data_IF_119253668620
#
_entry.id   IF_119253668620
#
_cell.length_a   1.000
_cell.length_b   1.000
_cell.length_c   1.000
_cell.angle_alpha   90.00
_cell.angle_beta   90.00
_cell.angle_gamma   90.00
#
_symmetry.space_group_name_H-M   'P 1'
#
loop_
_entity.id
_entity.type
_entity.pdbx_description
1 polymer ?
#
# COMPACT_ATOMS: atom_id res chain seq x y z
N UNK A 1 -5.40 -28.51 37.97
CA UNK A 1 -6.63 -28.25 36.58
C UNK A 1 -6.48 -26.50 36.50
N UNK A 2 -5.60 -26.08 35.82
CA UNK A 2 -5.31 -24.72 35.70
C UNK A 2 -5.86 -23.75 35.25
N UNK A 3 -7.74 -22.95 35.51
CA UNK A 3 -8.52 -22.76 35.02
C UNK A 3 -7.50 -21.02 35.10
N UNK A 4 -7.05 -21.15 33.80
CA UNK A 4 -6.99 -19.42 32.86
C UNK A 4 -7.97 -19.12 33.44
N UNK A 5 -8.51 -17.57 33.48
CA UNK A 5 -9.31 -17.06 33.80
C UNK A 5 -9.43 -16.28 32.38
N UNK A 6 -10.23 -16.85 31.73
CA UNK A 6 -10.91 -15.82 30.26
C UNK A 6 -11.10 -14.34 30.88
N UNK A 7 -10.31 -13.98 30.23
CA UNK A 7 -10.50 -12.02 30.74
C UNK A 7 -11.64 -12.35 29.77
N UNK A 8 -13.04 -11.18 30.27
CA UNK A 8 -13.64 -10.86 29.05
C UNK A 8 -13.37 -10.02 28.64
N UNK A 9 -14.18 -9.72 27.62
CA UNK A 9 -13.84 -8.16 26.59
C UNK A 9 -13.35 -6.95 27.02
N UNK A 10 -14.84 -7.18 28.39
CA UNK A 10 -15.25 -5.42 28.85
C UNK A 10 -13.36 -5.47 30.01
N UNK A 11 -13.01 -6.66 30.84
CA UNK A 11 -12.22 -6.58 31.17
C UNK A 11 -10.77 -6.34 30.04
N UNK A 12 -10.72 -6.24 29.35
CA UNK A 12 -9.20 -6.54 28.08
C UNK A 12 -9.50 -4.72 27.64
N UNK A 13 -10.57 -4.57 27.07
CA UNK A 13 -11.02 -3.29 27.00
C UNK A 13 -10.47 -2.09 27.54
N UNK A 14 -10.86 -2.34 28.74
CA UNK A 14 -10.26 -1.37 30.03
C UNK A 14 -8.99 -1.25 30.59
N UNK A 15 -8.48 -2.42 30.37
CA UNK A 15 -6.90 -2.29 30.62
C UNK A 15 -5.80 -1.56 29.55
N UNK A 16 -6.40 -1.90 28.02
CA UNK A 16 -5.79 -1.45 26.76
C UNK A 16 -6.12 0.18 26.84
N UNK A 17 -7.59 0.43 27.64
CA UNK A 17 -7.47 1.95 27.85
C UNK A 17 -7.17 2.70 28.72
N UNK A 18 -6.44 2.02 29.83
CA UNK A 18 -6.01 2.55 30.51
C UNK A 18 -4.44 2.47 29.90
N UNK A 19 -3.81 1.28 29.46
CA UNK A 19 -2.32 1.63 29.17
C UNK A 19 -2.40 2.83 28.00
N UNK A 20 -2.77 3.10 27.51
CA UNK A 20 -3.54 4.04 26.57
C UNK A 20 -3.59 5.35 27.22
N UNK A 21 -3.93 5.90 28.24
CA UNK A 21 -4.30 7.08 28.78
C UNK A 21 -3.04 7.72 29.99
N UNK A 22 -2.30 6.03 30.39
CA UNK A 22 -1.00 6.54 30.96
C UNK A 22 0.01 6.61 29.81
N UNK A 23 -0.27 6.56 28.89
CA UNK A 23 0.81 6.53 27.78
C UNK A 23 0.63 8.35 27.20
N UNK A 24 -0.59 8.60 27.19
CA UNK A 24 -0.89 10.04 26.77
C UNK A 24 -0.65 11.37 28.07
N UNK A 25 -0.29 10.80 29.07
CA UNK A 25 0.19 11.62 30.05
C UNK A 25 1.42 11.92 29.99
N UNK A 26 2.20 10.51 29.59
CA UNK A 26 3.61 10.69 29.43
C UNK A 26 3.89 11.51 28.18
N UNK A 27 3.61 11.86 27.55
CA UNK A 27 3.57 12.77 26.57
C UNK A 27 3.47 14.79 26.59
N UNK A 28 4.80 15.11 26.29
CA UNK A 28 4.84 16.42 26.56
C UNK A 28 4.51 17.14 25.26
N UNK A 29 3.93 16.55 23.91
CA UNK A 29 3.98 17.22 22.94
C UNK A 29 3.25 16.64 21.96
N UNK A 30 2.30 16.73 20.66
CA UNK A 30 1.48 16.47 19.72
C UNK A 30 2.69 15.39 19.30
N UNK A 31 3.71 15.66 18.81
CA UNK A 31 4.84 15.25 17.84
C UNK A 31 5.11 13.84 18.37
N UNK A 32 5.29 13.61 19.96
CA UNK A 32 6.01 12.79 20.56
C UNK A 32 5.11 11.57 20.74
N UNK A 33 3.40 11.56 20.15
CA UNK A 33 2.57 10.45 19.92
C UNK A 33 3.04 9.63 18.91
N UNK A 34 3.71 10.08 18.29
CA UNK A 34 4.17 9.45 17.19
C UNK A 34 5.37 8.31 17.29
N UNK A 35 6.11 8.55 18.50
CA UNK A 35 6.85 7.40 19.09
C UNK A 35 6.28 6.26 19.56
N UNK A 36 5.25 6.53 20.20
CA UNK A 36 4.08 5.02 20.71
C UNK A 36 3.24 4.41 19.78
N UNK A 37 2.19 5.87 19.07
CA UNK A 37 0.97 4.85 18.25
C UNK A 37 2.00 4.60 16.75
N UNK A 38 2.74 3.57 17.05
CA UNK A 38 3.34 3.13 16.05
C UNK A 38 2.75 1.70 15.38
N UNK A 39 2.98 1.55 13.70
CA UNK A 39 2.19 0.40 13.44
C UNK A 39 3.05 -1.11 13.24
N UNK A 40 4.36 -1.51 14.37
CA UNK A 40 5.20 -1.92 14.27
C UNK A 40 4.35 -3.35 14.70
N UNK A 41 3.32 -3.72 15.29
CA UNK A 41 2.49 -4.96 15.49
C UNK A 41 1.19 -4.64 15.03
N UNK A 42 1.27 -4.57 13.46
CA UNK A 42 0.15 -4.71 13.03
C UNK A 42 0.07 -5.95 12.04
N UNK A 43 -0.70 -7.01 12.41
CA UNK A 43 -1.16 -8.31 11.59
C UNK A 43 -1.66 -7.83 10.52
N UNK A 44 -1.32 -7.69 8.75
CA UNK A 44 -1.55 -7.13 7.79
C UNK A 44 -1.81 -8.68 7.28
N UNK A 45 -3.37 -9.26 6.96
CA UNK A 45 -3.67 -10.20 6.30
C UNK A 45 -3.79 -9.92 4.71
N UNK A 46 -3.10 -9.36 3.78
CA UNK A 46 -2.94 -9.31 2.25
C UNK A 46 -2.90 -10.53 1.41
N UNK A 47 -3.80 -10.39 0.65
CA UNK A 47 -3.37 -11.73 -0.55
C UNK A 47 -3.37 -10.57 -1.54
N UNK A 48 -1.74 -10.52 -2.41
CA UNK A 48 -2.14 -9.98 -3.86
C UNK A 48 -3.05 -10.23 -4.87
N UNK A 49 -3.45 -9.09 -5.23
CA UNK A 49 -4.80 -9.36 -6.52
C UNK A 49 -4.07 -10.03 -7.43
N UNK A 50 -4.60 -10.72 -8.54
CA UNK A 50 -3.74 -10.97 -9.66
C UNK A 50 -4.18 -9.92 -10.47
N UNK A 51 -3.70 -10.32 -11.59
CA UNK A 51 -4.23 -9.16 -12.86
C UNK A 51 -4.04 -9.87 -14.21
N UNK A 52 -4.52 -10.24 -14.48
CA UNK A 52 -4.89 -10.61 -16.21
C UNK A 52 -4.46 -9.39 -17.01
N UNK A 53 -3.99 -9.50 -18.40
CA UNK A 53 -3.66 -8.87 -19.38
C UNK A 53 -4.24 -7.83 -19.81
N UNK A 54 -6.04 -7.98 -19.86
CA UNK A 54 -6.68 -7.03 -20.27
C UNK A 54 -7.20 -5.91 -18.55
N UNK A 55 -6.67 -6.63 -17.45
CA UNK A 55 -6.62 -5.74 -16.12
C UNK A 55 -5.60 -4.96 -15.87
N UNK A 56 -4.05 -5.34 -16.76
CA UNK A 56 -3.00 -4.75 -16.52
C UNK A 56 -3.18 -3.47 -17.62
N UNK A 57 -3.69 -4.12 -18.92
CA UNK A 57 -3.96 -2.67 -19.97
C UNK A 57 -4.76 -1.57 -19.36
N UNK A 58 -5.86 -2.15 -18.55
CA UNK A 58 -6.76 -0.99 -17.80
C UNK A 58 -6.23 -0.19 -16.94
N UNK A 59 -5.80 -0.79 -16.60
CA UNK A 59 -4.96 0.44 -14.82
C UNK A 59 -4.06 0.96 -16.05
N UNK A 60 -3.07 0.81 -16.73
CA UNK A 60 -2.74 1.11 -17.70
C UNK A 60 -3.29 2.63 -18.58
N UNK A 61 -4.23 2.65 -19.23
CA UNK A 61 -5.09 3.42 -19.91
C UNK A 61 -5.84 3.64 -19.14
N UNK A 62 -5.87 3.80 -17.49
CA UNK A 62 -6.85 4.65 -16.74
C UNK A 62 -5.70 5.91 -16.67
N UNK A 63 -4.57 5.58 -16.19
CA UNK A 63 -3.55 6.92 -15.93
C UNK A 63 -3.08 7.23 -17.12
N UNK A 64 -4.07 7.04 -18.66
CA UNK A 64 -3.70 7.55 -20.03
C UNK A 64 -1.82 7.99 -20.09
N UNK A 65 -1.18 6.73 -19.88
CA UNK A 65 0.16 6.27 -20.41
C UNK A 65 0.49 5.37 -21.29
N UNK A 66 1.59 5.73 -21.73
CA UNK A 66 2.27 4.50 -23.17
C UNK A 66 2.73 3.25 -22.08
N UNK A 67 3.02 2.42 -22.88
CA UNK A 67 3.63 1.16 -22.31
C UNK A 67 4.94 1.60 -21.75
N UNK A 68 5.77 2.37 -22.44
CA UNK A 68 6.98 2.66 -22.04
C UNK A 68 7.09 3.53 -20.54
N UNK A 69 6.22 4.58 -20.70
CA UNK A 69 5.99 5.35 -19.13
C UNK A 69 5.07 4.51 -18.17
N UNK A 70 4.68 3.32 -18.24
CA UNK A 70 4.01 2.60 -17.57
C UNK A 70 4.92 1.76 -16.81
N UNK A 71 5.56 1.36 -17.88
CA UNK A 71 6.97 0.23 -17.28
C UNK A 71 8.06 1.09 -16.46
N UNK A 72 8.29 2.32 -17.12
CA UNK A 72 9.48 2.92 -16.04
C UNK A 72 8.83 3.73 -14.55
N UNK A 73 7.73 3.99 -14.79
CA UNK A 73 6.92 3.81 -12.92
C UNK A 73 6.76 2.91 -12.68
N UNK A 74 6.74 1.62 -13.05
CA UNK A 74 6.26 0.34 -12.26
C UNK A 74 7.62 0.04 -11.83
N UNK A 75 8.82 0.37 -12.43
CA UNK A 75 10.22 -0.36 -12.29
C UNK A 75 10.35 -1.23 -13.15
N UNK A 76 9.59 -1.39 -14.17
CA UNK A 76 10.18 -3.48 -14.79
C UNK A 76 10.00 -2.69 -16.69
N UNK A 77 10.38 -3.61 -17.13
CA UNK A 77 11.01 -3.44 -18.63
C UNK A 77 9.65 -3.30 -19.27
N UNK A 78 9.91 -2.56 -20.70
CA UNK A 78 8.72 -2.24 -21.84
C UNK A 78 8.06 -3.78 -22.56
N UNK A 79 9.17 -4.92 -22.21
CA UNK A 79 8.84 -6.61 -22.65
C UNK A 79 7.97 -6.93 -21.81
N UNK A 80 8.22 -6.84 -20.66
CA UNK A 80 7.53 -7.65 -19.80
C UNK A 80 5.91 -7.21 -19.09
N UNK A 81 6.05 -5.49 -19.46
CA UNK A 81 4.51 -4.39 -19.46
C UNK A 81 3.59 -5.32 -20.82
N UNK A 82 4.27 -5.58 -21.57
CA UNK A 82 3.83 -5.88 -23.50
C UNK A 82 3.46 -7.51 -23.15
N UNK A 83 4.18 -8.85 -22.76
CA UNK A 83 3.50 -10.07 -21.99
C UNK A 83 2.81 -9.65 -21.17
N UNK A 84 2.47 -9.11 -20.47
CA UNK A 84 1.06 -9.61 -19.44
C UNK A 84 -0.13 -8.78 -20.27
N UNK A 85 0.31 -7.55 -20.82
CA UNK A 85 -0.58 -7.37 -21.65
C UNK A 85 -1.54 -8.04 -22.57
N UNK A 86 -0.47 -8.76 -23.34
CA UNK A 86 -0.72 -9.57 -24.39
C UNK A 86 -1.65 -11.59 -23.67
N UNK A 87 -1.37 -11.46 -22.45
CA UNK A 87 -1.13 -12.49 -21.50
C UNK A 87 -0.36 -14.09 -21.54
N UNK A 88 0.78 -13.57 -22.26
CA UNK A 88 2.49 -14.62 -22.26
C UNK A 88 2.09 -14.77 -20.70
N UNK A 89 2.58 -13.50 -20.38
CA UNK A 89 3.51 -14.00 -18.49
C UNK A 89 2.53 -12.95 -17.63
N UNK A 90 2.42 -13.52 -16.02
CA UNK A 90 1.54 -12.49 -15.48
C UNK A 90 2.70 -11.57 -14.58
N UNK A 91 2.43 -10.59 -14.07
CA UNK A 91 3.00 -9.33 -12.93
C UNK A 91 3.12 -10.31 -11.66
N UNK A 92 4.65 -9.80 -11.38
CA UNK A 92 5.00 -10.24 -10.03
C UNK A 92 4.24 -9.65 -9.04
N UNK A 93 3.90 -10.43 -8.03
CA UNK A 93 3.16 -9.81 -6.47
C UNK A 93 2.97 -8.69 -6.16
N UNK A 94 4.92 -7.69 -6.06
CA UNK A 94 4.96 -6.50 -5.77
C UNK A 94 4.18 -5.32 -6.85
N UNK A 95 4.52 -5.94 -8.04
CA UNK A 95 3.60 -4.92 -9.24
C UNK A 95 2.47 -4.83 -9.35
N UNK A 96 1.59 -6.04 -8.64
CA UNK A 96 -0.20 -6.53 -8.73
C UNK A 96 -0.17 -5.57 -7.39
N UNK A 97 0.27 -5.19 -6.50
CA UNK A 97 -0.03 -4.48 -4.93
C UNK A 97 0.17 -3.13 -5.86
N UNK A 98 0.88 -2.53 -6.54
CA UNK A 98 1.20 -1.20 -6.63
C UNK A 98 -0.16 -1.23 -7.88
N UNK A 99 -0.49 -1.98 -8.50
CA UNK A 99 -1.51 -1.69 -9.33
C UNK A 99 -3.01 -1.84 -8.80
N UNK A 100 -2.87 -2.70 -7.60
CA UNK A 100 -4.09 -2.37 -6.97
C UNK A 100 -4.22 -0.69 -6.38
N UNK A 101 -3.22 -0.59 -5.62
CA UNK A 101 -2.82 1.21 -5.10
C UNK A 101 -3.07 2.28 -6.07
N UNK A 102 -2.91 1.91 -7.49
CA UNK A 102 -3.24 2.34 -8.74
C UNK A 102 -4.76 2.59 -8.17
N UNK A 103 -5.30 1.56 -8.46
CA UNK A 103 -6.78 1.48 -8.87
C UNK A 103 -7.92 1.84 -7.32
N UNK A 104 -6.91 2.08 -6.24
CA UNK A 104 -7.88 2.25 -4.77
C UNK A 104 -7.61 4.04 -5.30
N UNK A 105 -6.29 4.87 -5.45
CA UNK A 105 -6.63 5.98 -5.46
C UNK A 105 -5.85 6.36 -6.92
N UNK A 106 -6.35 6.65 -7.60
CA UNK A 106 -6.27 6.96 -9.53
C UNK A 106 -5.92 8.30 -9.89
N UNK A 107 -6.40 9.26 -9.01
CA UNK A 107 -6.19 10.88 -8.52
C UNK A 107 -4.44 10.52 -8.29
N UNK A 108 -4.32 10.35 -7.14
CA UNK A 108 -3.12 10.74 -6.79
C UNK A 108 -1.59 10.16 -7.27
N UNK A 109 -2.05 8.62 -7.56
CA UNK A 109 -1.24 7.93 -8.94
C UNK A 109 -1.09 9.29 -10.02
N UNK A 110 -1.92 9.08 -10.79
CA UNK A 110 -1.98 10.23 -12.00
C UNK A 110 -1.46 11.24 -11.52
N UNK A 111 -1.64 11.93 -10.64
CA UNK A 111 -0.96 13.35 -10.18
C UNK A 111 0.27 13.00 -9.96
N UNK A 112 1.38 11.82 -9.27
CA UNK A 112 2.72 11.54 -8.87
C UNK A 112 3.04 11.31 -10.44
N UNK A 113 2.96 10.83 -11.36
CA UNK A 113 3.43 10.87 -12.67
C UNK A 113 3.53 12.05 -13.45
N UNK A 114 2.63 12.71 -12.80
CA UNK A 114 2.84 14.46 -13.97
C UNK A 114 3.96 14.75 -13.37
N UNK A 115 4.17 15.22 -11.70
CA UNK A 115 5.06 15.56 -11.06
C UNK A 115 6.92 14.78 -11.44
N UNK A 116 6.55 14.00 -11.09
CA UNK A 116 7.81 13.12 -11.96
C UNK A 116 8.49 13.68 -13.64
N UNK A 117 7.44 13.65 -14.36
CA UNK A 117 7.77 14.01 -15.68
C UNK A 117 8.22 14.79 -15.95
N UNK A 118 7.95 16.03 -15.06
CA UNK A 118 8.69 17.49 -15.05
C UNK A 118 9.97 17.13 -14.62
N UNK A 119 10.38 16.77 -14.11
CA UNK A 119 12.24 16.31 -13.99
C UNK A 119 12.79 16.20 -15.13
N UNK A 120 12.59 15.70 -16.23
CA UNK A 120 12.93 15.34 -17.50
C UNK A 120 13.46 16.02 -18.59
N UNK A 121 13.16 17.18 -17.86
CA UNK A 121 13.69 18.88 -18.78
C UNK A 121 14.79 19.42 -17.92
N UNK A 122 15.95 18.42 -17.96
CA UNK A 122 17.20 19.16 -17.71
C UNK A 122 18.25 17.98 -17.72
N UNK A 123 18.87 17.16 -18.96
CA UNK A 123 19.63 16.83 -19.61
C UNK A 123 20.27 17.16 -20.51
#
# INVERSE_FOLDING_TARGET
MNKKTEKTVGSELVERLERFAKKLEAVDSVDDLSTFLTVRKVKLSLSPATFSGEQVKAVRESLQVSQAVFADFLGVSVGAVRDWEQGINEPIGPVCRIMEEITNDLKSWSRRIRELANVTASC
#
